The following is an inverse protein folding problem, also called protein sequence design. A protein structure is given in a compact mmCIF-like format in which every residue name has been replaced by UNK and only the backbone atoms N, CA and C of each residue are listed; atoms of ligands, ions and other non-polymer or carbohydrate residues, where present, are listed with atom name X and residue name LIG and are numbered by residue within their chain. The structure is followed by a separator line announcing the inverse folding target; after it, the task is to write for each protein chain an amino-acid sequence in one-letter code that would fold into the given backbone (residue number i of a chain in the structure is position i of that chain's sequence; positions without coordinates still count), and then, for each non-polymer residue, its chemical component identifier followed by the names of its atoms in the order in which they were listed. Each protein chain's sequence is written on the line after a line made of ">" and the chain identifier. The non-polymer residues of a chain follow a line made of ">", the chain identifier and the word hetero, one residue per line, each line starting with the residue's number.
data_IF_986943099417
#
_entry.id   IF_986943099417
#
_cell.length_a   1.000
_cell.length_b   1.000
_cell.length_c   1.000
_cell.angle_alpha   90.00
_cell.angle_beta   90.00
_cell.angle_gamma   90.00
#
_symmetry.space_group_name_H-M   'P 1'
#
loop_
_entity.id
_entity.type
_entity.pdbx_description
1 polymer ?
#
# COMPACT_ATOMS: atom_id res chain seq x y z
N UNK A 1 1.89 -47.05 -29.93
CA UNK A 1 1.55 -45.36 -29.43
C UNK A 1 2.97 -45.00 -29.73
N UNK A 2 2.78 -43.35 -29.43
CA UNK A 2 3.88 -42.61 -30.61
C UNK A 2 4.88 -42.45 -29.60
N UNK A 3 6.20 -42.22 -30.14
CA UNK A 3 7.62 -41.87 -29.81
C UNK A 3 6.98 -40.36 -29.81
N UNK A 4 7.54 -39.43 -29.56
CA UNK A 4 7.86 -37.92 -29.35
C UNK A 4 9.04 -37.34 -28.80
N UNK A 5 9.91 -36.97 -29.52
CA UNK A 5 11.25 -36.29 -29.40
C UNK A 5 11.23 -34.98 -28.90
N UNK A 6 12.88 -34.36 -28.72
CA UNK A 6 12.79 -33.28 -28.10
C UNK A 6 12.70 -32.06 -28.99
N UNK A 7 12.11 -30.94 -28.46
CA UNK A 7 12.12 -29.62 -29.07
C UNK A 7 13.19 -28.55 -28.35
N UNK A 8 13.97 -28.06 -28.85
CA UNK A 8 15.66 -27.22 -29.03
C UNK A 8 14.88 -25.88 -28.49
N UNK A 9 15.58 -24.96 -27.77
CA UNK A 9 16.29 -23.76 -28.38
C UNK A 9 15.78 -22.68 -29.33
N UNK A 10 15.07 -22.10 -29.52
CA UNK A 10 15.51 -21.06 -30.58
C UNK A 10 15.33 -19.25 -30.18
N UNK A 11 16.39 -18.75 -29.58
CA UNK A 11 16.00 -17.42 -29.77
C UNK A 11 16.32 -16.83 -30.83
N UNK A 12 15.24 -15.74 -31.29
CA UNK A 12 15.44 -14.72 -32.46
C UNK A 12 15.35 -13.60 -32.04
N UNK A 13 16.27 -12.33 -31.90
CA UNK A 13 16.30 -11.62 -32.75
C UNK A 13 15.97 -10.91 -33.74
N UNK A 14 15.48 -9.36 -34.31
CA UNK A 14 15.35 -9.25 -35.20
C UNK A 14 13.99 -8.54 -35.88
N UNK A 15 13.49 -8.08 -36.60
CA UNK A 15 13.63 -6.55 -37.46
C UNK A 15 13.05 -5.29 -37.15
N UNK A 16 14.08 -4.23 -37.45
CA UNK A 16 13.45 -2.85 -37.74
C UNK A 16 12.53 -2.63 -38.74
N UNK A 17 11.83 -2.20 -38.81
CA UNK A 17 10.97 -1.08 -39.21
C UNK A 17 10.42 0.43 -39.22
N UNK A 18 11.33 0.53 -39.37
CA UNK A 18 11.47 2.24 -39.92
C UNK A 18 10.35 2.78 -41.09
N UNK A 19 9.27 3.21 -41.21
CA UNK A 19 9.41 4.44 -42.03
C UNK A 19 8.41 5.34 -41.96
N UNK A 20 8.09 6.85 -41.95
CA UNK A 20 7.31 7.35 -41.49
C UNK A 20 6.05 8.47 -42.79
N UNK A 21 5.23 8.66 -41.90
CA UNK A 21 4.61 9.87 -42.83
C UNK A 21 3.20 10.11 -42.90
N UNK A 22 2.18 11.11 -42.96
CA UNK A 22 0.92 11.70 -43.38
C UNK A 22 -0.33 11.22 -42.98
N UNK A 23 -1.15 11.56 -41.78
CA UNK A 23 -1.47 13.22 -41.61
C UNK A 23 -2.79 12.85 -41.50
N UNK A 24 -4.01 13.14 -40.61
CA UNK A 24 -4.52 14.24 -40.12
C UNK A 24 -5.71 14.04 -39.18
N UNK A 25 -5.43 15.07 -38.50
CA UNK A 25 -7.20 15.68 -37.75
C UNK A 25 -7.54 14.87 -36.77
N UNK A 26 -7.34 14.92 -35.59
CA UNK A 26 -8.37 15.08 -34.67
C UNK A 26 -7.46 15.81 -33.18
N UNK A 27 -7.48 16.85 -33.02
CA UNK A 27 -7.19 17.71 -31.58
C UNK A 27 -8.61 17.42 -30.38
N UNK A 28 -8.26 17.39 -29.26
CA UNK A 28 -8.69 17.49 -28.27
C UNK A 28 -8.12 17.46 -27.47
N UNK A 29 -7.55 18.72 -26.79
CA UNK A 29 -7.19 19.29 -24.81
C UNK A 29 -6.71 18.04 -24.72
N UNK A 30 -5.24 19.03 -23.81
CA UNK A 30 -4.56 18.19 -22.55
C UNK A 30 -5.36 18.27 -21.28
N UNK A 31 -4.64 17.09 -20.73
CA UNK A 31 -4.80 16.91 -19.30
C UNK A 31 -4.40 15.56 -18.48
N UNK A 32 -3.21 16.07 -18.18
CA UNK A 32 -2.71 15.53 -16.42
C UNK A 32 -1.72 16.12 -15.80
N UNK A 33 -1.94 17.41 -15.37
CA UNK A 33 -1.12 17.91 -14.98
C UNK A 33 -1.52 17.53 -13.39
N UNK A 34 -1.14 16.59 -12.46
CA UNK A 34 -1.31 15.96 -10.92
C UNK A 34 -0.20 14.94 -10.77
N UNK A 35 0.86 16.26 -10.46
CA UNK A 35 1.68 16.02 -9.45
C UNK A 35 1.49 16.76 -8.32
N UNK A 36 0.23 16.35 -7.73
CA UNK A 36 -0.09 16.57 -6.30
C UNK A 36 1.00 15.98 -5.65
N UNK A 37 0.98 16.43 -4.64
CA UNK A 37 2.02 16.25 -3.63
C UNK A 37 0.29 15.93 -2.72
N UNK A 38 -0.56 15.06 -2.58
CA UNK A 38 -1.35 14.88 -2.04
C UNK A 38 -1.14 14.62 -0.52
N UNK A 39 -1.75 15.70 -0.09
CA UNK A 39 -1.96 15.99 1.20
C UNK A 39 -1.54 14.70 1.90
N UNK A 40 -0.99 14.11 2.69
CA UNK A 40 -0.80 12.67 2.88
C UNK A 40 -2.32 12.11 3.98
N UNK A 41 -3.00 11.55 3.94
CA UNK A 41 -4.26 11.11 4.73
C UNK A 41 -3.83 10.46 6.09
N UNK A 42 -3.50 11.43 6.93
CA UNK A 42 -3.41 10.60 8.49
C UNK A 42 -4.53 9.53 8.60
N UNK A 43 -3.89 8.08 9.42
CA UNK A 43 -4.11 7.29 9.65
C UNK A 43 -4.03 6.60 10.84
N UNK A 44 -4.80 6.51 11.85
CA UNK A 44 -4.38 6.39 13.37
C UNK A 44 -5.24 4.96 13.77
N UNK A 45 -4.27 4.41 14.13
CA UNK A 45 -4.25 3.05 14.65
C UNK A 45 -4.28 2.84 16.15
N UNK A 46 -4.93 2.44 17.18
CA UNK A 46 -4.62 1.79 18.38
C UNK A 46 -4.58 0.41 18.62
N UNK A 47 -3.64 -0.23 18.95
CA UNK A 47 -3.46 -1.60 19.00
C UNK A 47 -2.74 -2.25 20.23
N UNK A 48 -2.78 -3.21 21.10
CA UNK A 48 -2.13 -3.64 22.24
C UNK A 48 -0.77 -3.96 21.85
N UNK A 49 -0.20 -3.06 22.79
CA UNK A 49 1.36 -3.50 23.18
C UNK A 49 1.89 -5.29 23.59
N UNK A 50 2.35 -5.88 22.64
CA UNK A 50 3.00 -7.11 22.42
C UNK A 50 4.18 -7.01 22.92
N UNK A 51 4.76 -8.37 23.45
CA UNK A 51 6.18 -7.87 24.12
C UNK A 51 6.47 -8.49 22.39
N UNK A 52 8.09 -8.29 22.48
CA UNK A 52 8.74 -8.57 21.35
C UNK A 52 8.75 -10.40 20.74
N UNK A 53 9.17 -10.99 21.78
CA UNK A 53 8.50 -12.59 21.70
C UNK A 53 7.77 -12.95 21.01
N UNK A 54 6.26 -12.24 21.05
CA UNK A 54 5.17 -12.63 21.23
C UNK A 54 5.27 -12.76 19.12
N UNK A 55 4.79 -13.80 18.47
CA UNK A 55 4.88 -14.22 16.74
C UNK A 55 3.51 -12.80 16.54
N UNK A 56 2.66 -12.61 17.37
CA UNK A 56 1.80 -11.41 17.18
C UNK A 56 1.89 -10.07 16.41
N UNK A 57 3.27 -9.89 17.69
CA UNK A 57 4.02 -8.50 17.32
C UNK A 57 4.79 -8.39 16.02
N UNK A 58 5.45 -9.71 15.77
CA UNK A 58 6.27 -9.52 14.38
C UNK A 58 5.20 -9.61 13.25
N UNK A 59 3.84 -10.14 13.41
CA UNK A 59 2.84 -10.15 12.39
C UNK A 59 2.49 -8.36 11.90
N UNK A 60 2.42 -7.91 13.32
CA UNK A 60 1.84 -7.07 13.19
C UNK A 60 2.66 -5.41 12.53
N UNK A 61 3.95 -5.87 12.78
CA UNK A 61 5.25 -4.66 11.89
C UNK A 61 4.98 -5.29 10.93
N UNK A 62 5.23 -6.20 10.20
CA UNK A 62 4.97 -6.91 8.73
C UNK A 62 4.09 -5.81 8.20
N UNK A 63 2.66 -6.17 9.10
CA UNK A 63 1.48 -5.43 8.13
C UNK A 63 1.76 -4.21 8.10
N UNK A 64 2.13 -3.00 9.35
CA UNK A 64 2.02 -1.57 9.22
C UNK A 64 3.20 -1.48 8.66
N UNK A 65 4.31 -2.07 8.23
CA UNK A 65 5.55 -1.89 7.25
C UNK A 65 4.87 -2.18 5.53
N UNK A 66 4.33 -3.08 5.47
CA UNK A 66 3.65 -3.57 4.35
C UNK A 66 3.09 -2.69 3.95
N UNK A 67 1.65 -2.08 4.73
CA UNK A 67 0.68 -1.34 4.25
C UNK A 67 1.45 0.49 4.46
N UNK A 68 2.54 0.87 4.69
CA UNK A 68 3.09 2.29 4.58
C UNK A 68 3.68 2.10 3.36
N UNK A 69 4.39 0.74 2.79
CA UNK A 69 5.73 0.67 1.46
C UNK A 69 4.17 1.12 0.45
N UNK A 70 2.92 0.08 0.34
CA UNK A 70 2.20 -0.30 -0.48
C UNK A 70 1.40 1.25 -0.58
N UNK A 71 0.77 1.71 0.38
CA UNK A 71 0.40 3.23 0.58
C UNK A 71 1.59 4.57 1.14
N UNK A 72 2.09 5.31 0.16
CA UNK A 72 2.59 6.30 0.50
C UNK A 72 2.31 7.56 0.71
N UNK A 73 1.34 7.84 0.00
CA UNK A 73 0.20 8.95 0.02
C UNK A 73 -0.64 8.75 1.49
N UNK A 74 -0.05 7.78 2.57
CA UNK A 74 -0.96 7.96 4.06
C UNK A 74 -0.35 7.89 5.15
N UNK A 75 -0.09 8.53 6.10
CA UNK A 75 0.45 9.15 6.80
C UNK A 75 -0.21 7.95 8.43
N UNK A 76 0.59 6.22 8.48
CA UNK A 76 0.34 5.80 9.57
C UNK A 76 0.95 6.01 10.42
N UNK A 77 0.14 6.61 11.64
CA UNK A 77 0.68 6.60 12.97
C UNK A 77 -0.15 5.33 13.99
N UNK A 78 0.95 3.88 14.35
CA UNK A 78 0.38 2.74 15.00
C UNK A 78 0.95 3.79 16.46
N UNK A 79 -0.51 3.53 16.97
CA UNK A 79 -0.11 3.46 18.92
C UNK A 79 0.00 2.15 19.58
N UNK A 80 0.82 1.44 19.83
CA UNK A 80 0.84 0.07 20.82
C UNK A 80 0.63 1.02 22.48
N UNK A 81 -0.56 0.16 22.87
CA UNK A 81 -0.75 0.49 24.42
C UNK A 81 -0.87 -0.82 24.84
N UNK A 82 -0.05 -0.77 26.10
CA UNK A 82 -0.52 -2.14 26.58
C UNK A 82 -1.64 -2.33 27.53
N UNK A 83 -2.52 -3.08 28.26
CA UNK A 83 -3.57 -3.21 29.05
C UNK A 83 -3.09 -2.97 30.57
N UNK A 84 -4.59 -2.01 30.93
CA UNK A 84 -5.43 -1.20 30.54
C UNK A 84 -5.72 -0.26 29.59
N UNK A 85 -4.14 0.24 29.44
CA UNK A 85 -4.29 1.62 28.69
C UNK A 85 -4.61 1.65 27.18
N UNK A 86 -5.35 0.27 26.40
CA UNK A 86 -5.66 0.70 25.03
C UNK A 86 -7.41 1.09 25.41
N UNK A 87 -8.10 0.00 26.94
CA UNK A 87 -9.36 -0.04 27.16
C UNK A 87 -9.76 1.80 27.41
N UNK A 88 -8.97 1.99 28.29
CA UNK A 88 -9.04 3.56 29.46
C UNK A 88 -8.88 4.44 28.44
N UNK A 89 -7.84 4.57 27.03
CA UNK A 89 -7.77 5.45 26.59
C UNK A 89 -8.72 5.37 25.65
N UNK A 90 -9.74 4.79 25.09
CA UNK A 90 -10.40 4.20 23.98
C UNK A 90 -11.91 5.23 25.13
N UNK A 91 -12.21 4.53 26.30
CA UNK A 91 -13.38 5.11 26.42
C UNK A 91 -12.69 6.68 27.05
N UNK A 92 -11.93 7.62 27.15
CA UNK A 92 -11.44 8.60 27.60
C UNK A 92 -11.88 9.94 26.13
N UNK A 93 -11.56 9.19 24.58
CA UNK A 93 -11.58 9.44 23.52
C UNK A 93 -12.78 10.01 23.34
N UNK A 94 -13.83 8.76 23.63
CA UNK A 94 -14.58 8.52 22.98
C UNK A 94 -15.61 9.58 24.11
N UNK A 95 -15.35 9.77 24.89
CA UNK A 95 -15.68 10.88 26.18
C UNK A 95 -15.78 12.07 25.82
N UNK A 96 -14.59 12.54 25.28
CA UNK A 96 -14.23 13.80 25.10
C UNK A 96 -14.45 14.50 23.41
N UNK A 97 -14.85 13.10 22.69
CA UNK A 97 -15.05 12.93 21.16
C UNK A 97 -14.05 14.02 20.34
N UNK A 98 -12.77 13.55 20.80
CA UNK A 98 -11.33 14.03 20.46
C UNK A 98 -10.70 13.04 20.44
N UNK A 99 -9.51 12.94 19.46
CA UNK A 99 -8.15 12.54 19.21
C UNK A 99 -8.70 11.20 19.05
N UNK A 100 -10.19 10.65 18.98
CA UNK A 100 -10.49 9.17 18.18
C UNK A 100 -9.23 8.29 17.24
N UNK A 101 -9.11 7.16 17.44
CA UNK A 101 -8.11 6.87 16.63
C UNK A 101 -9.56 6.16 15.27
N UNK A 102 -9.05 5.88 14.20
CA UNK A 102 -9.37 5.64 13.06
C UNK A 102 -9.90 4.18 12.88
N UNK A 103 -9.15 3.72 13.85
CA UNK A 103 -8.88 1.94 13.89
C UNK A 103 -8.63 1.49 15.45
N UNK A 104 -9.19 1.24 16.44
CA UNK A 104 -8.82 0.16 17.33
C UNK A 104 -8.75 -0.89 17.64
N UNK A 105 -8.07 -1.76 18.30
CA UNK A 105 -8.37 -3.43 18.39
C UNK A 105 -9.24 -3.56 20.05
N UNK A 106 -10.06 -4.07 19.87
CA UNK A 106 -11.44 -4.04 20.95
C UNK A 106 -11.26 -5.64 21.65
#
# INVERSE_FOLDING_TARGET
>A
MKRFGPREEEVAKEEKGALPGAAAHHCHAGGNVYGTSASKVKLVVWGRDLPDDDPAHAYIKALINGFRAKNPDIDLEYLALGDPGLMDKTKVAMANNRDLPHIFQS
#
